data_IF_957327289863
#
_entry.id   IF_957327289863
#
_cell.length_a   1.000
_cell.length_b   1.000
_cell.length_c   1.000
_cell.angle_alpha   90.00
_cell.angle_beta   90.00
_cell.angle_gamma   90.00
#
_symmetry.space_group_name_H-M   'P 1'
#
loop_
_entity.id
_entity.type
_entity.pdbx_description
1 polymer ?
#
# COMPACT_ATOMS: atom_id res chain seq x y z
N UNK A 1 11.18 -12.53 25.10
CA UNK A 1 11.95 -12.77 26.16
C UNK A 1 11.66 -11.06 26.47
N UNK A 2 11.44 -11.38 28.54
CA UNK A 2 10.45 -9.94 28.67
C UNK A 2 11.81 -8.72 28.58
N UNK A 3 13.00 -8.65 28.16
CA UNK A 3 14.13 -8.19 28.61
C UNK A 3 14.15 -7.44 26.44
N UNK A 4 13.95 -8.17 26.02
CA UNK A 4 13.95 -7.89 24.45
C UNK A 4 12.37 -7.57 23.85
N UNK A 5 12.20 -5.99 23.84
CA UNK A 5 11.03 -5.88 23.26
C UNK A 5 10.66 -6.19 21.86
N UNK A 6 9.86 -6.95 22.05
CA UNK A 6 9.57 -7.66 20.10
C UNK A 6 9.38 -6.59 19.58
N UNK A 7 10.84 -6.61 18.11
CA UNK A 7 10.45 -5.64 17.28
C UNK A 7 9.36 -6.01 16.03
N UNK A 8 8.49 -5.21 16.12
CA UNK A 8 7.91 -4.90 14.57
C UNK A 8 8.57 -5.46 13.27
N UNK A 9 8.17 -5.95 12.88
CA UNK A 9 8.28 -6.68 11.62
C UNK A 9 7.18 -6.26 10.79
N UNK A 10 7.52 -6.05 9.06
CA UNK A 10 6.35 -4.94 8.56
C UNK A 10 6.75 -5.49 7.11
N UNK A 11 5.84 -5.79 6.59
CA UNK A 11 5.61 -5.91 5.03
C UNK A 11 4.77 -5.03 4.48
N UNK A 12 5.35 -4.13 3.28
CA UNK A 12 4.57 -3.27 2.92
C UNK A 12 4.68 -3.56 1.13
N UNK A 13 3.79 -3.66 0.36
CA UNK A 13 3.58 -4.18 -0.90
C UNK A 13 2.50 -2.96 -1.62
N UNK A 14 3.01 -2.00 -2.67
CA UNK A 14 2.74 -1.11 -3.66
C UNK A 14 2.57 -2.11 -4.95
N UNK A 15 1.36 -1.69 -5.28
CA UNK A 15 0.73 -1.25 -7.03
C UNK A 15 0.71 -0.47 -7.43
N UNK A 16 1.35 0.48 -8.53
CA UNK A 16 0.64 1.47 -9.15
C UNK A 16 0.56 1.37 -10.67
N UNK A 17 -0.39 1.64 -11.10
CA UNK A 17 -1.04 2.02 -12.31
C UNK A 17 -0.58 3.82 -12.51
N UNK A 18 -0.87 3.89 -13.88
CA UNK A 18 -0.59 5.59 -14.74
C UNK A 18 -1.11 5.31 -16.02
N UNK A 19 -1.50 6.41 -16.10
CA UNK A 19 -2.26 7.24 -17.46
C UNK A 19 -0.93 8.82 -17.62
N UNK A 20 -0.37 9.06 -17.08
CA UNK A 20 1.11 9.88 -17.59
C UNK A 20 1.99 9.33 -18.47
N UNK A 21 2.90 10.09 -18.64
CA UNK A 21 3.90 9.82 -19.81
C UNK A 21 4.58 9.25 -18.35
N UNK A 22 4.83 9.56 -17.86
CA UNK A 22 5.92 9.14 -16.80
C UNK A 22 5.79 9.26 -15.45
N UNK A 23 5.88 8.29 -14.69
CA UNK A 23 6.49 8.53 -12.95
C UNK A 23 7.34 7.75 -12.48
N UNK A 24 7.70 8.57 -11.46
CA UNK A 24 8.96 8.21 -10.27
C UNK A 24 7.93 7.39 -9.31
N UNK A 25 8.85 6.15 -9.76
CA UNK A 25 7.94 4.62 -8.33
C UNK A 25 9.15 4.15 -7.18
N UNK A 26 9.16 4.54 -6.23
CA UNK A 26 10.68 3.87 -5.24
C UNK A 26 12.37 4.46 -6.20
N UNK A 27 12.01 5.60 -6.59
CA UNK A 27 13.44 6.19 -7.56
C UNK A 27 13.52 5.86 -8.54
N UNK A 28 12.86 4.73 -8.94
CA UNK A 28 12.39 3.67 -10.62
C UNK A 28 11.77 4.95 -11.35
N UNK A 29 12.15 4.95 -12.45
CA UNK A 29 11.27 6.00 -13.61
C UNK A 29 10.53 4.61 -14.53
N UNK A 30 9.12 4.95 -14.73
CA UNK A 30 8.44 4.40 -14.98
C UNK A 30 7.41 4.91 -15.95
N UNK A 31 7.56 4.68 -17.58
CA UNK A 31 7.43 5.02 -18.86
C UNK A 31 6.26 3.95 -19.53
N UNK A 32 5.16 3.63 -19.15
CA UNK A 32 4.34 2.42 -20.14
C UNK A 32 3.97 2.92 -21.34
N UNK A 33 4.37 1.75 -22.06
CA UNK A 33 4.31 1.98 -23.58
C UNK A 33 3.03 1.30 -23.68
N UNK A 34 2.08 1.13 -22.81
CA UNK A 34 0.20 0.63 -23.56
C UNK A 34 -0.78 1.73 -22.52
N UNK A 35 -1.62 1.40 -23.06
CA UNK A 35 -3.07 2.21 -22.08
C UNK A 35 -3.60 0.71 -21.60
N UNK A 36 -4.61 1.08 -20.36
CA UNK A 36 -5.46 0.19 -20.25
C UNK A 36 -6.88 -0.11 -21.27
N UNK A 37 -6.74 -1.65 -21.06
CA UNK A 37 -7.81 -2.25 -21.94
C UNK A 37 -8.92 -3.02 -21.11
N UNK A 38 -9.91 -3.31 -22.03
CA UNK A 38 -10.57 -5.01 -21.13
C UNK A 38 -9.76 -5.89 -21.82
N UNK A 39 -9.90 -6.93 -21.36
CA UNK A 39 -9.39 -8.40 -21.97
C UNK A 39 -10.92 -9.21 -22.71
N UNK A 40 -10.92 -10.37 -22.92
CA UNK A 40 -12.11 -11.16 -23.12
C UNK A 40 -13.11 -11.74 -22.20
N UNK A 41 -12.44 -11.68 -21.65
CA UNK A 41 -13.30 -12.25 -19.84
C UNK A 41 -13.43 -11.21 -19.03
N UNK A 42 -13.52 -9.53 -19.97
CA UNK A 42 -14.24 -8.87 -18.90
C UNK A 42 -13.50 -7.78 -18.19
N UNK A 43 -12.28 -8.92 -17.36
CA UNK A 43 -11.23 -7.90 -16.70
C UNK A 43 -10.18 -6.88 -17.43
N UNK A 44 -9.74 -5.96 -16.77
CA UNK A 44 -8.68 -4.58 -17.49
C UNK A 44 -7.57 -5.06 -16.78
N UNK A 45 -6.84 -4.73 -17.87
CA UNK A 45 -5.31 -5.25 -18.24
C UNK A 45 -4.61 -3.96 -18.18
N UNK A 46 -3.54 -3.47 -17.38
CA UNK A 46 -3.09 -1.83 -17.13
C UNK A 46 -2.12 -2.10 -16.66
N UNK A 47 -0.80 -1.53 -17.57
CA UNK A 47 0.64 -1.27 -17.34
C UNK A 47 0.54 -1.04 -16.05
N UNK A 48 1.51 -1.56 -15.26
CA UNK A 48 1.67 -1.06 -13.46
C UNK A 48 3.22 -1.70 -13.20
N UNK A 49 3.33 -1.60 -12.67
CA UNK A 49 4.50 -1.36 -11.11
C UNK A 49 4.06 -2.23 -10.31
N UNK A 50 5.03 -3.13 -9.66
CA UNK A 50 4.53 -3.66 -8.52
C UNK A 50 6.03 -3.52 -7.75
N UNK A 51 5.73 -3.16 -6.76
CA UNK A 51 7.16 -3.48 -5.93
C UNK A 51 6.95 -3.65 -4.11
N UNK A 52 7.25 -4.52 -3.23
CA UNK A 52 7.78 -5.14 -2.03
C UNK A 52 8.43 -4.67 -1.33
N UNK A 53 8.82 -4.39 0.05
CA UNK A 53 9.32 -4.24 1.29
C UNK A 53 9.14 -5.15 2.33
N UNK A 54 10.48 -5.42 2.99
CA UNK A 54 10.57 -6.30 4.27
C UNK A 54 11.22 -5.89 5.12
N UNK A 55 10.64 -5.39 6.59
CA UNK A 55 11.35 -5.32 7.53
C UNK A 55 11.63 -6.46 8.56
N UNK A 56 12.63 -6.81 8.52
CA UNK A 56 12.54 -7.78 9.84
C UNK A 56 12.44 -7.37 11.29
N UNK A 57 12.70 -6.49 11.92
CA UNK A 57 12.99 -6.07 13.06
C UNK A 57 14.59 -5.67 13.00
N UNK A 58 15.35 -5.86 12.41
CA UNK A 58 16.40 -5.59 11.88
C UNK A 58 17.05 -4.35 10.84
N UNK A 59 16.93 -5.43 9.72
CA UNK A 59 16.84 -4.96 8.56
C UNK A 59 15.94 -4.51 7.29
N UNK A 60 15.97 -3.55 6.82
CA UNK A 60 14.96 -3.39 5.86
C UNK A 60 15.33 -4.05 4.40
N UNK A 61 14.79 -4.97 3.89
CA UNK A 61 15.17 -5.99 2.46
C UNK A 61 14.26 -4.86 1.06
N UNK A 62 14.65 -4.51 1.00
CA UNK A 62 14.41 -3.72 0.02
C UNK A 62 15.21 -3.33 -1.56
N UNK A 63 14.76 -3.76 -2.44
CA UNK A 63 12.97 -4.19 -2.30
C UNK A 63 13.06 -5.54 -2.69
N UNK A 64 12.34 -6.45 -2.14
CA UNK A 64 11.94 -7.69 -2.27
C UNK A 64 11.49 -8.12 -3.94
N UNK A 65 10.75 -7.48 -4.36
CA UNK A 65 10.09 -7.46 -5.53
C UNK A 65 10.23 -5.98 -6.33
N UNK A 66 10.87 -5.57 -7.42
CA UNK A 66 10.02 -4.22 -7.93
C UNK A 66 10.02 -4.74 -9.94
N UNK A 67 9.06 -4.42 -10.35
CA UNK A 67 8.82 -5.06 -11.97
C UNK A 67 7.56 -3.93 -12.51
N UNK A 68 8.15 -3.50 -13.46
CA UNK A 68 7.41 -3.10 -14.52
C UNK A 68 6.65 -4.30 -15.04
N UNK A 69 5.64 -4.17 -15.21
CA UNK A 69 4.75 -5.72 -15.94
C UNK A 69 2.99 -5.22 -15.98
N UNK A 70 1.95 -5.85 -16.95
CA UNK A 70 1.14 -5.48 -17.40
C UNK A 70 0.31 -6.38 -16.03
N UNK A 71 -1.03 -6.14 -15.90
CA UNK A 71 -1.50 -6.05 -14.16
C UNK A 71 -2.97 -6.41 -14.54
N UNK A 72 -3.38 -7.51 -14.54
CA UNK A 72 -4.74 -7.64 -14.32
C UNK A 72 -5.64 -7.53 -13.01
N UNK A 73 -6.52 -6.46 -13.41
CA UNK A 73 -7.66 -6.05 -12.54
C UNK A 73 -8.82 -6.98 -12.93
N UNK A 74 -9.18 -8.44 -12.11
CA UNK A 74 -10.19 -9.54 -12.36
C UNK A 74 -11.23 -9.38 -11.18
N UNK A 75 -12.11 -9.36 -11.84
CA UNK A 75 -13.28 -10.54 -11.18
C UNK A 75 -13.05 -11.95 -11.17
N UNK A 76 -14.06 -12.40 -9.59
CA UNK A 76 -13.94 -14.18 -9.79
C UNK A 76 -14.21 -14.91 -10.81
N UNK A 77 -14.70 -14.40 -11.57
CA UNK A 77 -15.27 -15.45 -13.17
C UNK A 77 -14.05 -15.31 -13.97
N UNK A 78 -13.32 -14.66 -13.81
CA UNK A 78 -11.83 -14.20 -14.51
C UNK A 78 -10.59 -15.98 -14.64
N UNK A 79 -10.48 -16.08 -16.15
CA UNK A 79 -9.06 -17.34 -15.55
C UNK A 79 -8.34 -16.96 -14.97
N UNK A 80 -7.40 -15.68 -14.17
CA UNK A 80 -6.56 -15.54 -13.54
C UNK A 80 -6.89 -15.58 -11.99
N UNK A 81 -8.72 -15.53 -12.21
CA UNK A 81 -8.32 -15.42 -10.48
C UNK A 81 -8.03 -16.39 -9.32
N UNK A 82 -7.79 -15.89 -8.38
CA UNK A 82 -6.29 -16.40 -7.89
C UNK A 82 -7.80 -17.71 -6.63
N UNK A 83 -9.19 -17.97 -6.69
CA UNK A 83 -10.00 -18.68 -5.93
C UNK A 83 -10.07 -18.73 -4.18
N UNK A 84 -9.55 -17.46 -4.23
CA UNK A 84 -9.39 -16.83 -2.94
C UNK A 84 -11.05 -16.50 -2.41
N UNK A 85 -12.07 -16.61 -2.71
CA UNK A 85 -13.50 -16.04 -2.45
C UNK A 85 -14.79 -17.07 -3.41
N UNK A 86 -15.72 -16.51 -2.61
CA UNK A 86 -17.07 -17.37 -3.20
C UNK A 86 -17.77 -16.44 -4.04
N UNK A 87 -17.35 -15.77 -4.53
CA UNK A 87 -18.02 -15.60 -6.62
C UNK A 87 -18.58 -14.19 -6.40
N UNK A 88 -18.27 -13.11 -5.49
CA UNK A 88 -18.46 -11.82 -5.99
C UNK A 88 -17.36 -10.58 -5.16
N UNK A 89 -16.20 -10.86 -5.74
CA UNK A 89 -15.20 -10.25 -5.50
C UNK A 89 -15.00 -8.71 -5.69
N UNK A 90 -14.74 -7.91 -4.75
CA UNK A 90 -14.01 -6.44 -5.32
C UNK A 90 -12.80 -6.28 -6.59
N UNK A 91 -12.49 -7.54 -6.54
CA UNK A 91 -11.31 -7.43 -7.40
C UNK A 91 -9.96 -7.82 -7.23
N UNK A 92 -9.19 -8.71 -7.86
CA UNK A 92 -7.95 -8.75 -7.40
C UNK A 92 -6.91 -7.81 -8.79
N UNK A 93 -6.28 -7.83 -7.97
CA UNK A 93 -4.91 -7.36 -8.96
C UNK A 93 -2.95 -8.34 -9.34
N UNK A 94 -2.88 -8.55 -10.12
CA UNK A 94 -1.98 -9.36 -10.79
C UNK A 94 -1.06 -9.52 -11.91
N UNK A 95 0.22 -9.10 -11.75
CA UNK A 95 0.94 -8.89 -12.36
C UNK A 95 0.85 -10.09 -13.80
N UNK A 96 0.64 -9.97 -14.69
CA UNK A 96 0.29 -11.39 -16.04
C UNK A 96 1.30 -12.13 -16.21
N UNK A 97 2.53 -11.70 -16.21
CA UNK A 97 4.20 -12.32 -16.63
C UNK A 97 4.55 -12.64 -14.84
N UNK A 98 3.66 -12.77 -13.61
CA UNK A 98 4.00 -13.37 -12.76
C UNK A 98 3.16 -13.93 -12.34
N UNK A 99 2.83 -15.47 -11.75
CA UNK A 99 2.26 -16.31 -11.45
C UNK A 99 2.25 -16.22 -9.48
N UNK A 100 3.74 -15.57 -8.94
CA UNK A 100 3.82 -15.81 -7.85
C UNK A 100 3.46 -14.93 -6.91
N UNK A 101 2.78 -13.74 -7.51
CA UNK A 101 2.80 -12.71 -6.91
C UNK A 101 0.77 -12.17 -7.39
N UNK A 102 0.01 -12.09 -5.84
CA UNK A 102 -0.96 -11.99 -6.29
C UNK A 102 -1.78 -10.95 -4.67
N UNK A 103 -2.91 -10.38 -5.04
CA UNK A 103 -3.33 -9.39 -4.01
C UNK A 103 -4.81 -9.18 -4.40
N UNK A 104 -5.57 -9.51 -3.59
CA UNK A 104 -7.27 -9.45 -3.62
C UNK A 104 -8.08 -8.97 -2.50
N UNK A 105 -9.13 -8.89 -2.83
CA UNK A 105 -9.77 -8.15 -1.95
C UNK A 105 -11.54 -8.86 -1.74
N UNK A 106 -12.16 -9.90 -0.44
CA UNK A 106 -13.13 -10.90 -0.82
C UNK A 106 -14.65 -9.89 -1.30
N UNK A 107 -15.51 -10.37 -1.10
CA UNK A 107 -17.07 -9.48 -1.70
C UNK A 107 -17.31 -8.92 -0.37
N UNK A 108 -17.24 -7.48 -0.35
CA UNK A 108 -17.99 -6.22 0.89
C UNK A 108 -16.98 -5.96 1.45
N UNK A 109 -15.72 -6.37 1.11
CA UNK A 109 -14.41 -5.61 1.70
C UNK A 109 -14.03 -6.67 2.85
N UNK A 110 -14.79 -7.35 2.99
CA UNK A 110 -14.81 -8.23 4.50
C UNK A 110 -13.37 -8.82 4.29
N UNK A 111 -12.47 -9.13 3.11
CA UNK A 111 -10.75 -9.80 3.93
C UNK A 111 -9.93 -9.43 2.81
N UNK A 112 -9.06 -9.08 2.67
CA UNK A 112 -8.06 -8.91 2.02
C UNK A 112 -6.99 -10.04 2.18
N UNK A 113 -6.51 -10.30 0.74
CA UNK A 113 -4.73 -11.66 0.84
C UNK A 113 -4.01 -10.49 -0.11
N UNK A 114 -2.23 -11.27 0.42
CA UNK A 114 -1.23 -10.74 -0.35
C UNK A 114 -0.70 -12.05 -0.40
N UNK A 115 -0.31 -12.66 -1.98
CA UNK A 115 0.82 -13.63 -1.28
C UNK A 115 1.80 -13.33 -2.51
N UNK A 116 3.01 -13.43 -2.28
CA UNK A 116 4.48 -12.55 -2.76
C UNK A 116 5.53 -13.70 -2.55
N UNK A 117 6.24 -13.97 -3.70
CA UNK A 117 7.68 -14.56 -3.93
C UNK A 117 8.58 -13.40 -4.13
N UNK A 118 9.71 -13.44 -3.18
CA UNK A 118 10.94 -12.32 -3.32
C UNK A 118 11.70 -12.93 -4.70
N UNK A 119 12.64 -11.69 -5.12
CA UNK A 119 13.22 -12.01 -6.17
C UNK A 119 14.32 -12.87 -5.97
N UNK A 120 14.82 -13.69 -7.25
CA UNK A 120 16.47 -14.32 -6.56
C UNK A 120 17.34 -13.11 -6.16
N UNK A 121 17.19 -11.62 -6.69
CA UNK A 121 18.45 -11.02 -6.21
C UNK A 121 18.39 -10.59 -4.61
N UNK A 122 16.88 -10.61 -4.26
CA UNK A 122 16.36 -10.53 -2.86
C UNK A 122 16.82 -11.18 -1.96
N UNK A 123 16.74 -12.46 -1.99
CA UNK A 123 16.94 -13.70 -1.63
C UNK A 123 18.36 -13.85 -1.66
N UNK A 124 19.42 -13.27 -2.55
CA UNK A 124 20.76 -13.88 -2.38
C UNK A 124 21.22 -12.79 -1.05
N UNK A 125 20.27 -11.74 -1.06
CA UNK A 125 20.89 -10.97 0.26
C UNK A 125 19.94 -11.06 1.63
N UNK A 126 19.50 -12.29 1.41
CA UNK A 126 19.02 -12.95 2.76
C UNK A 126 17.28 -12.43 3.37
N UNK A 127 16.64 -11.71 1.88
CA UNK A 127 15.52 -11.96 2.17
C UNK A 127 14.94 -12.41 2.38
N UNK A 128 13.67 -12.87 2.98
CA UNK A 128 12.56 -13.90 2.71
C UNK A 128 11.97 -14.67 1.70
N UNK A 129 11.94 -15.75 1.25
CA UNK A 129 11.40 -16.12 -0.06
C UNK A 129 10.22 -16.23 -0.46
N UNK A 130 8.88 -16.49 0.57
CA UNK A 130 7.74 -16.37 0.64
C UNK A 130 7.09 -15.25 1.43
N UNK A 131 5.31 -14.72 1.27
CA UNK A 131 4.71 -14.14 1.89
C UNK A 131 3.26 -14.48 1.78
N UNK A 132 2.59 -14.52 2.58
CA UNK A 132 1.41 -14.87 2.27
C UNK A 132 0.32 -14.15 3.46
N UNK A 133 0.00 -13.21 3.32
CA UNK A 133 -1.31 -12.26 3.98
C UNK A 133 -2.05 -12.79 4.08
N UNK A 134 -2.95 -12.63 4.93
CA UNK A 134 -4.05 -12.41 5.05
C UNK A 134 -5.06 -11.74 6.25
N UNK A 135 -5.54 -10.64 5.50
CA UNK A 135 -6.52 -9.38 6.20
C UNK A 135 -7.51 -9.50 6.61
N UNK A 136 -7.91 -9.34 7.94
CA UNK A 136 -9.72 -8.85 7.99
C UNK A 136 -10.13 -7.58 8.93
N UNK A 137 -11.03 -7.07 9.31
CA UNK A 137 -11.41 -6.12 9.83
C UNK A 137 -11.15 -6.55 11.31
N UNK A 138 -11.17 -5.64 12.30
CA UNK A 138 -11.40 -5.94 13.89
C UNK A 138 -12.44 -5.98 14.31
N UNK A 139 -13.24 -5.45 13.65
CA UNK A 139 -14.67 -5.20 14.35
C UNK A 139 -15.32 -5.49 13.45
N UNK A 140 -15.46 -6.19 12.33
CA UNK A 140 -16.53 -6.30 10.95
C UNK A 140 -16.74 -5.46 10.07
N UNK A 141 -17.21 -5.93 9.19
CA UNK A 141 -16.87 -5.32 7.79
C UNK A 141 -18.10 -4.18 7.59
N UNK A 142 -17.93 -2.96 6.57
CA UNK A 142 -16.28 -2.30 7.11
C UNK A 142 -16.42 -1.12 7.76
N UNK A 143 -16.15 -1.38 8.62
CA UNK A 143 -16.64 -0.26 10.12
C UNK A 143 -15.65 1.23 9.85
N UNK A 144 -14.72 0.43 9.17
CA UNK A 144 -13.42 1.57 8.77
C UNK A 144 -13.47 2.23 7.59
N UNK A 145 -14.49 1.56 6.99
CA UNK A 145 -13.81 2.28 5.31
C UNK A 145 -14.00 3.75 5.20
N UNK A 146 -12.90 4.49 5.10
CA UNK A 146 -12.91 5.95 5.04
C UNK A 146 -12.38 6.30 3.32
N UNK A 147 -13.91 6.79 2.51
CA UNK A 147 -13.62 7.17 1.12
C UNK A 147 -13.72 8.89 1.16
N UNK A 148 -12.36 9.37 0.90
CA UNK A 148 -12.71 11.22 0.56
C UNK A 148 -12.30 11.08 -0.99
N UNK A 149 -13.47 12.25 -1.46
CA UNK A 149 -12.56 13.25 -2.30
C UNK A 149 -12.27 14.56 -2.26
N UNK A 150 -11.58 15.09 -2.17
CA UNK A 150 -10.55 16.37 -2.20
C UNK A 150 -9.99 16.51 -3.12
N UNK A 151 -11.22 17.74 -4.00
CA UNK A 151 -10.77 18.78 -4.93
C UNK A 151 -9.57 19.57 -4.35
N UNK A 152 -8.68 19.79 -5.06
CA UNK A 152 -7.61 20.63 -5.02
C UNK A 152 -8.02 22.20 -5.48
N UNK A 153 -8.22 22.51 -6.79
CA UNK A 153 -8.43 23.28 -7.78
C UNK A 153 -8.09 22.73 -9.08
N UNK A 154 -9.22 23.21 -9.91
CA UNK A 154 -9.05 23.40 -11.68
C UNK A 154 -9.05 21.74 -12.01
N UNK A 155 -9.69 20.96 -11.64
CA UNK A 155 -9.70 19.80 -11.55
C UNK A 155 -8.98 18.53 -11.10
N UNK A 156 -8.24 18.87 -10.60
CA UNK A 156 -7.42 18.53 -9.55
C UNK A 156 -7.03 18.33 -8.35
N UNK A 157 -6.96 16.83 -7.87
CA UNK A 157 -7.48 16.36 -6.81
C UNK A 157 -6.89 15.00 -6.62
N UNK A 158 -7.77 14.46 -5.47
CA UNK A 158 -7.26 13.00 -5.41
C UNK A 158 -8.42 12.32 -4.34
N UNK A 159 -8.60 11.40 -4.62
CA UNK A 159 -9.67 10.24 -3.85
C UNK A 159 -8.88 9.16 -3.23
N UNK A 160 -9.00 9.49 -2.21
CA UNK A 160 -8.76 8.07 -0.78
C UNK A 160 -9.67 7.09 -0.20
N UNK A 161 -9.26 5.60 -0.86
CA UNK A 161 -10.21 5.01 0.32
C UNK A 161 -9.11 4.05 0.83
N UNK A 162 -9.59 4.01 2.09
CA UNK A 162 -8.94 3.68 3.29
C UNK A 162 -9.74 2.48 4.04
N UNK A 163 -8.63 1.06 4.30
CA UNK A 163 -9.89 0.19 4.90
C UNK A 163 -8.96 0.02 6.17
N UNK A 164 -8.88 0.94 7.57
CA UNK A 164 -7.74 0.81 8.74
C UNK A 164 -8.15 0.09 9.81
N UNK A 165 -7.65 -0.90 11.23
CA UNK A 165 -7.88 -1.14 12.01
C UNK A 165 -8.24 -2.75 11.31
N UNK A 166 -7.30 -3.47 10.70
CA UNK A 166 -7.09 -4.66 10.08
C UNK A 166 -6.19 -5.17 11.14
N UNK A 167 -7.06 -6.58 11.41
CA UNK A 167 -5.77 -7.95 11.68
C UNK A 167 -5.25 -8.06 10.64
N UNK A 168 -3.81 -8.63 10.48
CA UNK A 168 -3.32 -9.84 9.47
C UNK A 168 -3.03 -10.51 10.46
N UNK A 169 -2.82 -11.89 9.51
CA UNK A 169 -1.88 -13.15 9.65
C UNK A 169 -1.06 -12.77 8.78
N UNK A 170 0.10 -12.98 9.10
CA UNK A 170 1.03 -12.71 8.17
C UNK A 170 1.57 -14.04 8.30
N UNK A 171 2.26 -14.87 7.16
CA UNK A 171 3.32 -16.08 7.22
C UNK A 171 4.65 -15.98 6.33
N UNK A 172 5.47 -16.09 6.74
CA UNK A 172 6.82 -15.37 6.16
C UNK A 172 7.58 -16.88 5.78
N UNK A 173 8.34 -17.49 5.04
CA UNK A 173 8.98 -19.00 5.16
C UNK A 173 8.52 -19.82 6.12
N UNK A 174 6.73 -19.59 6.12
CA UNK A 174 6.26 -20.94 6.64
C UNK A 174 6.13 -20.49 8.31
N UNK A 175 6.66 -19.77 8.18
CA UNK A 175 6.36 -19.01 9.93
C UNK A 175 5.57 -17.64 9.99
N UNK A 176 4.45 -18.21 11.09
CA UNK A 176 2.87 -17.58 11.21
C UNK A 176 3.54 -16.72 11.91
N UNK A 177 2.46 -14.89 12.07
CA UNK A 177 3.24 -14.35 12.84
C UNK A 177 1.40 -13.33 12.65
N UNK A 178 0.99 -12.79 13.63
CA UNK A 178 -0.38 -12.04 14.05
C UNK A 178 0.27 -10.55 13.86
N UNK A 179 -0.55 -9.60 13.42
CA UNK A 179 -0.25 -8.56 13.83
C UNK A 179 -1.87 -7.72 13.39
N UNK A 180 -1.01 -6.33 12.83
CA UNK A 180 -2.13 -5.06 12.14
C UNK A 180 -2.02 -4.96 10.99
N UNK A 181 -3.12 -4.21 9.90
CA UNK A 181 -2.75 -4.05 9.06
C UNK A 181 -3.74 -2.68 8.36
N UNK A 182 -3.64 -2.49 7.22
CA UNK A 182 -4.27 -1.29 6.69
C UNK A 182 -4.33 -1.21 5.17
N UNK A 183 -5.25 -0.88 4.47
CA UNK A 183 -5.10 -0.96 3.14
C UNK A 183 -5.49 0.23 2.49
N UNK A 184 -4.45 0.72 1.57
CA UNK A 184 -4.85 2.19 1.35
C UNK A 184 -5.13 2.15 -0.59
N UNK A 185 -6.41 2.62 -1.08
CA UNK A 185 -6.05 3.09 -2.61
C UNK A 185 -6.21 4.16 -2.79
N UNK A 186 -4.93 5.05 -3.61
CA UNK A 186 -5.16 5.97 -3.54
C UNK A 186 -4.90 6.75 -5.55
N UNK A 187 -6.33 7.43 -5.85
CA UNK A 187 -6.10 7.76 -7.23
C UNK A 187 -5.79 9.28 -7.01
N UNK A 188 -4.67 9.92 -7.43
CA UNK A 188 -4.37 11.35 -8.04
C UNK A 188 -4.05 12.02 -9.20
N UNK A 189 -5.05 12.88 -8.94
CA UNK A 189 -5.03 13.70 -10.43
C UNK A 189 -4.52 15.32 -10.00
N UNK A 190 -2.90 14.92 -9.87
CA UNK A 190 -2.60 16.04 -9.31
C UNK A 190 -1.15 16.37 -9.22
N UNK A 191 -0.15 17.55 -9.12
CA UNK A 191 1.36 17.67 -9.29
C UNK A 191 1.34 16.80 -7.80
N UNK A 192 2.10 15.78 -7.41
CA UNK A 192 2.22 15.15 -5.86
C UNK A 192 3.69 16.14 -5.53
N UNK A 193 3.11 16.12 -4.27
CA UNK A 193 4.66 17.20 -3.59
C UNK A 193 5.20 16.11 -2.06
N UNK A 194 5.92 16.19 -1.93
CA UNK A 194 6.12 14.97 -0.64
C UNK A 194 5.45 14.92 -0.10
N UNK A 195 5.69 14.03 1.10
CA UNK A 195 4.87 14.08 2.42
C UNK A 195 5.45 13.07 3.66
N UNK A 196 5.14 13.52 4.29
CA UNK A 196 5.13 12.46 5.61
C UNK A 196 3.61 11.55 5.97
N UNK A 197 4.18 11.17 6.08
CA UNK A 197 2.97 9.40 6.52
C UNK A 197 3.35 8.88 7.67
N UNK A 198 2.66 8.50 8.47
CA UNK A 198 2.66 7.71 9.15
C UNK A 198 1.13 6.81 10.34
N UNK A 199 1.65 5.81 10.33
CA UNK A 199 0.39 4.79 11.14
C UNK A 199 1.13 4.33 12.64
N UNK A 200 0.28 4.17 13.28
CA UNK A 200 0.45 3.54 14.45
C UNK A 200 -1.12 2.90 14.88
N UNK A 201 -0.87 1.29 15.49
CA UNK A 201 -2.25 0.67 15.74
C UNK A 201 -1.74 -0.04 17.37
N UNK A 202 -2.59 0.23 18.27
CA UNK A 202 -2.75 0.38 19.12
C UNK A 202 -2.89 -1.19 19.88
N UNK A 203 -2.66 -1.70 20.88
CA UNK A 203 -2.92 -3.09 20.91
C UNK A 203 -4.39 -3.52 21.52
N UNK A 204 -5.04 -2.65 21.61
CA UNK A 204 -6.72 -2.48 22.04
C UNK A 204 -7.75 -1.65 20.74
N UNK A 205 -6.74 -2.35 19.30
CA UNK A 205 -7.32 -1.56 17.87
C UNK A 205 -7.91 -0.09 17.87
N UNK A 206 -7.41 0.75 18.63
CA UNK A 206 -7.57 2.02 18.38
C UNK A 206 -6.48 2.59 16.92
N UNK A 207 -5.93 3.27 16.21
CA UNK A 207 -5.10 3.63 15.82
C UNK A 207 -4.96 5.21 15.48
N UNK A 208 -3.66 5.39 15.25
CA UNK A 208 -3.52 7.06 14.79
C UNK A 208 -2.74 7.28 13.54
N UNK A 209 -3.49 7.94 12.43
CA UNK A 209 -3.07 8.09 11.06
C UNK A 209 -2.58 9.50 11.27
N UNK A 210 -1.43 10.05 10.69
CA UNK A 210 -1.29 11.28 10.70
C UNK A 210 -0.33 11.45 8.81
N UNK A 211 -0.76 12.92 8.70
CA UNK A 211 -0.24 12.98 6.97
C UNK A 211 0.11 14.57 6.98
N UNK A 212 1.54 14.88 6.41
CA UNK A 212 1.97 16.02 6.14
C UNK A 212 2.68 16.60 4.79
N UNK A 213 1.58 16.80 3.72
CA UNK A 213 2.22 17.05 2.87
C UNK A 213 3.29 18.09 2.59
N UNK A 214 4.20 18.28 2.27
CA UNK A 214 5.17 19.56 2.29
C UNK A 214 5.91 20.21 1.60
N UNK A 215 6.39 21.54 0.97
CA UNK A 215 7.01 21.79 0.35
C UNK A 215 8.81 21.92 0.53
N UNK A 216 9.24 21.71 -0.11
CA UNK A 216 10.76 21.15 -0.06
C UNK A 216 11.23 21.59 -1.59
N UNK A 217 13.04 22.16 -1.04
CA UNK A 217 13.44 22.26 -2.74
C UNK A 217 13.96 20.76 -3.60
N UNK A 218 13.86 19.91 -2.80
CA UNK A 218 13.52 17.87 -3.67
C UNK A 218 11.96 17.93 -4.28
N UNK A 219 11.62 19.01 -3.99
CA UNK A 219 9.83 18.62 -5.01
C UNK A 219 10.29 18.91 -6.98
N UNK A 220 11.23 19.87 -6.93
CA UNK A 220 11.75 19.88 -8.76
C UNK A 220 13.32 19.26 -8.60
N UNK A 221 13.74 18.35 -8.28
CA UNK A 221 15.31 18.04 -8.58
C UNK A 221 14.44 16.57 -8.84
N UNK A 222 15.14 16.02 -9.91
CA UNK A 222 15.74 14.61 -10.27
C UNK A 222 16.65 13.94 -9.77
N UNK A 223 16.81 14.19 -8.64
CA UNK A 223 17.92 13.98 -8.01
C UNK A 223 18.28 12.52 -7.10
N UNK A 224 18.46 11.82 -7.48
CA UNK A 224 18.49 10.59 -6.71
C UNK A 224 19.43 10.58 -5.59
N UNK A 225 20.52 11.78 -5.49
CA UNK A 225 21.53 11.76 -4.29
C UNK A 225 20.42 11.72 -3.00
N UNK A 226 21.62 11.21 -1.80
CA UNK A 226 21.24 11.14 -0.24
C UNK A 226 20.84 12.62 0.16
N UNK A 227 19.78 12.67 0.88
CA UNK A 227 19.02 14.02 1.77
C UNK A 227 20.69 14.84 1.87
N UNK A 228 20.71 15.98 1.81
CA UNK A 228 21.56 17.06 1.72
C UNK A 228 21.17 17.96 3.52
N UNK A 229 21.59 18.45 3.75
CA UNK A 229 21.08 19.32 5.06
C UNK A 229 20.18 20.63 4.53
N UNK A 230 20.62 20.55 3.43
CA UNK A 230 19.28 21.86 2.48
C UNK A 230 18.37 21.42 2.30
N UNK A 231 18.06 20.27 2.33
CA UNK A 231 16.78 19.30 1.77
C UNK A 231 16.20 19.14 3.59
N UNK A 232 16.63 19.68 4.05
CA UNK A 232 15.48 19.59 5.51
C UNK A 232 14.71 20.73 5.53
N UNK A 233 14.94 21.97 4.76
CA UNK A 233 13.81 22.66 4.78
C UNK A 233 12.46 22.13 4.10
N UNK A 234 11.75 22.34 5.30
CA UNK A 234 10.07 21.71 4.79
C UNK A 234 9.40 22.88 4.94
N UNK A 235 8.35 23.08 4.14
CA UNK A 235 7.24 24.08 4.29
C UNK A 235 5.65 23.14 4.26
N UNK A 236 5.33 22.82 5.80
CA UNK A 236 3.92 22.18 5.73
C UNK A 236 3.48 23.07 4.85
N UNK A 237 2.20 22.11 3.72
CA UNK A 237 1.21 22.74 3.53
C UNK A 237 0.20 22.24 4.36
N UNK A 238 0.06 21.03 5.01
CA UNK A 238 -0.98 20.73 5.78
C UNK A 238 -0.18 19.97 7.19
N UNK A 239 -1.22 19.83 8.26
CA UNK A 239 -0.68 19.12 9.24
C UNK A 239 -1.97 18.48 9.97
N UNK A 240 -2.30 16.78 9.37
CA UNK A 240 -3.41 16.36 9.36
C UNK A 240 -3.50 15.15 10.54
N UNK A 241 -4.87 14.93 11.24
CA UNK A 241 -4.14 13.27 11.56
C UNK A 241 -5.01 13.06 12.21
N UNK A 242 -5.47 11.51 12.02
CA UNK A 242 -6.90 10.86 12.84
C UNK A 242 -6.31 9.94 13.64
N UNK A 243 -6.80 10.00 15.15
CA UNK A 243 -7.40 9.12 16.08
C UNK A 243 -8.62 8.47 15.90
N UNK A 244 -8.12 7.50 16.18
CA UNK A 244 -9.82 6.39 16.37
C UNK A 244 -9.83 5.82 17.63
N UNK A 245 -10.47 6.30 18.34
CA UNK A 245 -10.35 5.57 19.95
C UNK A 245 -11.78 4.40 19.54
N UNK A 246 -11.16 3.16 19.70
CA UNK A 246 -12.02 1.93 19.46
C UNK A 246 -12.91 1.78 20.96
N UNK A 247 -12.40 2.26 22.03
CA UNK A 247 -13.18 1.65 23.29
C UNK A 247 -14.22 2.65 23.39
N UNK A 248 -14.30 3.78 22.82
CA UNK A 248 -15.12 4.90 22.82
C UNK A 248 -16.42 4.59 21.70
N UNK A 249 -15.74 3.81 20.41
CA UNK A 249 -16.18 4.51 18.71
C UNK A 249 -16.34 5.72 18.88
N UNK A 250 -14.98 6.30 19.00
CA UNK A 250 -15.23 7.67 18.81
C UNK A 250 -13.92 7.67 17.24
N UNK A 251 -13.76 8.91 16.34
CA UNK A 251 -12.99 9.13 15.71
C UNK A 251 -13.18 10.86 15.79
N UNK A 252 -11.40 11.02 16.14
CA UNK A 252 -10.80 12.67 16.59
C UNK A 252 -10.26 13.24 15.28
N UNK A 253 -10.56 13.97 14.55
CA UNK A 253 -9.48 14.34 13.55
C UNK A 253 -8.93 16.21 14.23
N UNK A 254 -7.94 15.80 13.69
CA UNK A 254 -6.40 16.88 14.03
C UNK A 254 -6.43 17.71 12.66
N UNK A 255 -6.48 19.36 12.88
CA UNK A 255 -5.97 19.86 11.78
C UNK A 255 -4.67 20.47 12.19
N UNK A 256 -4.04 20.26 12.63
CA UNK A 256 -2.91 21.28 13.36
C UNK A 256 -1.83 19.99 14.43
N UNK A 257 -1.40 19.15 13.75
CA UNK A 257 -0.56 18.56 14.66
C UNK A 257 0.84 19.04 14.95
N UNK A 258 1.68 19.54 15.71
CA UNK A 258 2.76 20.65 16.26
C UNK A 258 3.50 19.05 17.09
#
# INVERSE_FOLDING_TARGET
DPDKPSRSRQLMTLWSTKETKAVRVSGHWWEPGSRMHKDEHGGFVIPGMVCAWWYDGETMHEPLTMRECRMAVVGDTHPLWPGQGDGLGAGAVIPIEREDLSMGMSPGNESMWVSLSSDREARSRGAPSSFEAHLTPWWGPPSELTYRNNEIALGMGYDILRLQGMKSRLVVDGEEMEGTAYFQKVTVQAPSVPWFWGMVHFDDGSYLDWFMPHLTPLSTTKDDKPWRKRDAVRVPLKRAGIFHDRKRGMTHEFDNCE
#
